data_IF_801930900776
#
_entry.id   IF_801930900776
#
_cell.length_a   1.000
_cell.length_b   1.000
_cell.length_c   1.000
_cell.angle_alpha   90.00
_cell.angle_beta   90.00
_cell.angle_gamma   90.00
#
_symmetry.space_group_name_H-M   'P 1'
#
loop_
_entity.id
_entity.type
_entity.pdbx_description
1 polymer ?
#
# COMPACT_ATOMS: atom_id res chain seq x y z
N UNK A 1 -2.33 16.94 13.86
CA UNK A 1 -2.29 15.57 14.01
C UNK A 1 -3.68 14.80 14.35
N UNK A 2 -4.09 15.21 15.67
CA UNK A 2 -5.22 14.01 16.08
C UNK A 2 -6.24 14.33 15.57
N UNK A 3 -7.07 15.21 14.86
CA UNK A 3 -8.39 15.33 13.94
C UNK A 3 -8.33 14.51 13.04
N UNK A 4 -6.77 14.63 12.07
CA UNK A 4 -7.18 13.86 11.06
C UNK A 4 -6.71 12.31 11.29
N UNK A 5 -6.24 11.87 12.63
CA UNK A 5 -6.43 10.46 12.90
C UNK A 5 -7.60 9.88 13.18
N UNK A 6 -8.05 10.89 14.14
CA UNK A 6 -9.72 10.53 14.26
C UNK A 6 -10.61 10.35 12.72
N UNK A 7 -10.34 11.46 11.94
CA UNK A 7 -11.39 11.26 10.82
C UNK A 7 -10.72 9.77 9.80
N UNK A 8 -9.21 9.56 10.04
CA UNK A 8 -9.11 8.69 9.52
C UNK A 8 -9.70 7.23 10.12
N UNK A 9 -9.52 7.05 11.66
CA UNK A 9 -10.42 5.87 12.17
C UNK A 9 -11.72 5.54 12.44
N UNK A 10 -12.46 7.12 12.05
CA UNK A 10 -14.26 6.55 11.97
C UNK A 10 -14.20 6.54 10.45
N UNK A 11 -13.67 6.57 9.63
CA UNK A 11 -13.84 6.55 8.39
C UNK A 11 -13.12 4.59 8.08
N UNK A 12 -12.21 4.30 8.87
CA UNK A 12 -11.85 2.66 9.04
C UNK A 12 -12.96 2.03 9.48
N UNK A 13 -13.58 2.59 10.43
CA UNK A 13 -14.57 1.67 11.24
C UNK A 13 -15.82 1.88 10.32
N UNK A 14 -15.94 2.66 9.84
CA UNK A 14 -17.29 2.37 8.78
C UNK A 14 -17.26 1.83 7.48
N UNK A 15 -16.10 2.14 6.54
CA UNK A 15 -15.58 2.00 5.34
C UNK A 15 -14.68 0.94 5.38
N UNK A 16 -14.02 0.69 6.19
CA UNK A 16 -12.77 -0.07 5.95
C UNK A 16 -11.88 0.62 5.03
N UNK A 17 -12.09 1.92 5.08
CA UNK A 17 -10.77 2.79 4.41
C UNK A 17 -10.89 4.13 4.69
N UNK A 18 -9.87 4.89 4.41
CA UNK A 18 -9.83 6.41 4.81
C UNK A 18 -9.04 6.78 3.40
N UNK A 19 -9.27 7.77 2.88
CA UNK A 19 -8.70 8.85 1.83
C UNK A 19 -8.18 10.41 2.06
N UNK A 20 -7.38 10.85 2.10
CA UNK A 20 -7.08 12.08 2.26
C UNK A 20 -5.62 12.39 1.40
N UNK A 21 -5.48 13.54 1.05
CA UNK A 21 -4.70 14.39 0.59
C UNK A 21 -3.00 13.98 1.44
N UNK A 22 -1.59 13.16 0.82
CA UNK A 22 -0.53 13.07 1.24
C UNK A 22 0.19 14.01 1.43
N UNK A 23 0.22 15.18 0.81
CA UNK A 23 0.90 16.27 1.38
C UNK A 23 0.24 16.95 2.63
N UNK A 24 -0.75 15.72 3.33
CA UNK A 24 -0.80 16.31 4.76
C UNK A 24 -0.06 15.61 5.88
N UNK A 25 0.78 14.60 5.28
CA UNK A 25 1.74 14.27 6.19
C UNK A 25 3.00 14.16 5.22
N UNK A 26 2.95 14.61 3.84
CA UNK A 26 4.10 14.80 3.26
C UNK A 26 4.74 15.83 2.58
N UNK A 27 5.69 15.91 2.50
CA UNK A 27 6.22 17.48 1.91
C UNK A 27 6.48 17.35 -0.03
N UNK A 28 6.24 18.22 -0.58
CA UNK A 28 6.29 18.09 -2.02
C UNK A 28 7.95 17.35 -2.46
N UNK A 29 8.73 17.98 -1.58
CA UNK A 29 9.96 17.69 -2.02
C UNK A 29 9.74 15.41 -1.68
N UNK A 30 9.43 14.97 -0.38
CA UNK A 30 9.44 13.77 -0.35
C UNK A 30 8.19 13.46 -1.13
N UNK A 31 7.19 13.88 -1.77
CA UNK A 31 6.49 12.78 -2.36
C UNK A 31 6.99 12.94 -4.14
N UNK A 32 8.10 14.21 -4.27
CA UNK A 32 8.63 14.10 -5.51
C UNK A 32 9.69 12.76 -5.43
N UNK A 33 10.28 12.81 -4.52
CA UNK A 33 11.44 11.42 -4.10
C UNK A 33 10.44 10.18 -4.39
N UNK A 34 9.59 10.11 -3.55
CA UNK A 34 8.39 8.72 -3.64
C UNK A 34 8.29 8.26 -4.80
N UNK A 35 7.65 9.49 -5.74
CA UNK A 35 7.60 9.40 -6.90
C UNK A 35 8.48 8.50 -7.89
N UNK A 36 9.75 9.69 -7.75
CA UNK A 36 10.50 9.05 -8.87
C UNK A 36 11.04 7.89 -8.41
N UNK A 37 11.25 7.68 -6.84
CA UNK A 37 11.63 6.18 -6.68
C UNK A 37 10.97 5.39 -7.26
N UNK A 38 9.58 5.18 -7.46
CA UNK A 38 8.50 4.48 -7.83
C UNK A 38 8.69 3.88 -9.60
N UNK A 39 9.20 5.11 -10.10
CA UNK A 39 9.50 4.83 -11.71
C UNK A 39 11.07 4.70 -11.96
N UNK A 40 12.39 4.60 -11.27
CA UNK A 40 13.34 4.03 -11.45
C UNK A 40 13.51 2.91 -11.13
N UNK A 41 12.71 2.20 -9.63
CA UNK A 41 13.15 1.08 -9.11
C UNK A 41 12.91 -0.27 -9.76
N UNK A 42 14.00 -1.02 -10.37
CA UNK A 42 13.67 -2.17 -11.25
C UNK A 42 12.09 -3.14 -11.33
N UNK A 43 11.75 -3.51 -12.42
CA UNK A 43 10.60 -4.16 -11.95
C UNK A 43 9.93 -5.16 -12.41
N UNK A 44 9.53 -6.01 -11.95
CA UNK A 44 8.82 -7.78 -12.58
C UNK A 44 7.44 -7.60 -12.83
N UNK A 45 7.24 -8.35 -13.85
CA UNK A 45 6.09 -8.61 -14.34
C UNK A 45 5.10 -9.84 -13.13
N UNK A 46 3.79 -9.34 -12.82
CA UNK A 46 3.22 -9.93 -11.84
C UNK A 46 2.24 -10.73 -12.38
N UNK A 47 1.71 -11.66 -12.63
CA UNK A 47 0.62 -12.33 -13.00
C UNK A 47 0.10 -13.40 -12.13
N UNK A 48 0.73 -13.19 -11.05
CA UNK A 48 -0.45 -14.36 -9.84
C UNK A 48 0.47 -14.20 -8.70
N UNK A 49 -0.23 -13.38 -7.28
CA UNK A 49 -0.06 -12.66 -6.60
C UNK A 49 0.21 -13.68 -5.40
N UNK A 50 0.61 -13.39 -4.29
CA UNK A 50 1.21 -14.25 -3.01
C UNK A 50 0.23 -15.61 -2.70
N UNK A 51 -1.32 -15.25 -3.15
CA UNK A 51 -2.11 -15.89 -2.40
C UNK A 51 -3.07 -16.35 -3.74
N UNK A 52 -2.39 -16.86 -4.77
CA UNK A 52 -3.00 -17.37 -6.02
C UNK A 52 -3.67 -16.05 -6.59
N UNK A 53 -4.11 -15.18 -6.07
CA UNK A 53 -5.04 -14.41 -7.10
C UNK A 53 -4.06 -13.97 -8.10
N UNK A 54 -4.96 -13.76 -9.74
CA UNK A 54 -4.43 -13.15 -10.92
C UNK A 54 -4.42 -11.88 -10.93
N UNK A 55 -2.93 -11.39 -11.12
CA UNK A 55 -3.05 -10.39 -11.48
C UNK A 55 -1.76 -10.08 -12.62
N UNK A 56 -2.06 -8.54 -13.00
CA UNK A 56 -1.52 -8.22 -14.12
C UNK A 56 -0.77 -6.48 -14.32
N UNK A 57 0.15 -6.89 -13.55
CA UNK A 57 1.07 -5.33 -12.83
C UNK A 57 2.48 -5.99 -12.75
N UNK A 58 2.80 -4.24 -13.35
CA UNK A 58 4.73 -4.56 -12.89
C UNK A 58 5.01 -4.10 -11.37
N UNK A 59 5.65 -5.14 -10.70
CA UNK A 59 5.96 -4.74 -9.51
C UNK A 59 7.64 -4.10 -9.31
N UNK A 60 8.12 -3.13 -8.74
CA UNK A 60 9.35 -2.56 -7.90
C UNK A 60 9.23 -2.68 -6.33
N UNK A 61 10.30 -3.19 -5.91
CA UNK A 61 10.13 -3.80 -4.79
C UNK A 61 11.24 -2.76 -3.81
N UNK A 62 10.92 -2.18 -2.52
CA UNK A 62 11.41 -1.09 -2.05
C UNK A 62 11.76 -2.39 -0.26
N UNK A 63 10.89 -2.46 -0.16
CA UNK A 63 11.30 -3.81 1.06
C UNK A 63 10.27 -4.90 0.86
N UNK A 64 10.57 -6.31 1.64
CA UNK A 64 9.90 -7.92 0.90
C UNK A 64 9.49 -7.97 2.29
N UNK A 65 8.68 -8.75 2.51
CA UNK A 65 8.54 -9.68 4.00
C UNK A 65 7.58 -11.24 3.42
N UNK A 66 9.07 -12.15 3.31
CA UNK A 66 8.45 -13.08 2.60
C UNK A 66 8.24 -14.06 4.03
N UNK A 67 7.32 -14.93 3.04
CA UNK A 67 7.17 -16.37 4.25
C UNK A 67 8.51 -17.27 4.48
N UNK A 68 8.30 -17.52 5.44
CA UNK A 68 9.03 -17.75 6.80
C UNK A 68 10.67 -17.00 6.96
N UNK A 69 10.72 -15.96 6.77
CA UNK A 69 11.76 -15.38 6.41
C UNK A 69 11.57 -13.52 7.29
N UNK A 70 12.63 -12.97 7.42
CA UNK A 70 12.88 -11.31 8.52
C UNK A 70 12.63 -10.25 6.75
N UNK A 71 12.04 -9.42 7.24
CA UNK A 71 11.66 -8.60 6.44
C UNK A 71 13.22 -8.15 5.72
N UNK A 72 13.41 -7.53 4.62
CA UNK A 72 14.78 -7.55 3.92
C UNK A 72 14.38 -6.21 3.17
N UNK A 73 15.18 -5.10 2.73
CA UNK A 73 15.07 -4.03 1.95
C UNK A 73 15.67 -3.98 0.78
N UNK A 74 15.04 -3.97 -0.45
CA UNK A 74 15.77 -4.42 -1.40
C UNK A 74 16.02 -3.06 -2.41
N UNK A 75 16.58 -3.21 -3.58
CA UNK A 75 17.48 -1.91 -3.98
C UNK A 75 17.83 -0.83 -3.45
N UNK A 76 18.89 -1.17 -2.83
CA UNK A 76 19.70 -0.46 -1.58
C UNK A 76 20.34 0.19 -2.61
N UNK A 77 20.68 1.49 -2.08
CA UNK A 77 19.72 2.24 -1.28
C UNK A 77 18.71 2.61 -0.75
N UNK A 78 17.86 3.23 -2.26
CA UNK A 78 16.70 3.33 -2.83
C UNK A 78 15.70 2.69 -1.75
N UNK A 79 15.29 1.39 -1.39
CA UNK A 79 14.40 1.24 -0.87
C UNK A 79 14.91 1.68 0.83
N UNK A 80 15.58 1.48 1.32
CA UNK A 80 15.91 2.13 2.62
C UNK A 80 14.96 3.61 2.90
N UNK A 81 16.02 4.42 1.55
CA UNK A 81 15.60 6.12 1.78
C UNK A 81 14.11 6.06 1.48
N UNK A 82 13.13 5.03 0.39
CA UNK A 82 12.07 5.78 0.53
C UNK A 82 10.94 5.11 1.77
N UNK A 83 11.64 3.89 2.74
CA UNK A 83 11.37 3.12 3.88
C UNK A 83 11.44 4.39 5.25
N UNK A 84 12.22 5.09 5.14
CA UNK A 84 12.87 6.16 6.27
C UNK A 84 11.97 7.29 6.00
N UNK A 85 11.60 7.80 4.87
CA UNK A 85 10.69 8.87 4.21
C UNK A 85 9.13 8.61 4.81
N UNK A 86 8.89 7.51 4.48
CA UNK A 86 7.35 6.89 5.05
C UNK A 86 7.60 7.39 6.44
N UNK A 87 8.56 6.64 7.23
CA UNK A 87 8.48 6.71 9.09
C UNK A 87 9.10 7.84 9.67
N UNK A 88 8.98 9.09 8.66
CA UNK A 88 9.38 10.31 8.97
C UNK A 88 8.43 10.68 9.72
N UNK A 89 8.23 12.19 10.60
CA UNK A 89 7.93 12.38 11.59
C UNK A 89 6.43 12.71 11.62
N UNK A 90 6.20 13.21 10.32
CA UNK A 90 4.68 13.47 10.50
C UNK A 90 3.70 12.31 10.26
N UNK A 91 4.44 11.61 9.36
CA UNK A 91 3.47 10.26 9.12
C UNK A 91 3.59 9.22 9.51
N UNK A 92 4.71 8.90 10.78
CA UNK A 92 4.40 8.18 11.99
C UNK A 92 4.26 8.63 13.09
N UNK A 93 3.50 10.06 13.32
CA UNK A 93 2.44 10.39 14.16
C UNK A 93 1.34 10.23 13.63
N UNK A 94 0.83 9.72 12.68
CA UNK A 94 -0.12 9.90 12.16
C UNK A 94 -0.61 7.99 11.88
N UNK A 95 0.57 7.25 11.56
CA UNK A 95 0.45 6.02 11.51
C UNK A 95 0.17 5.52 12.65
N UNK A 96 1.02 6.03 14.20
CA UNK A 96 1.20 5.39 15.45
C UNK A 96 -0.41 5.62 15.43
N UNK A 97 -0.95 6.68 15.41
CA UNK A 97 -2.25 7.11 16.10
C UNK A 97 -3.22 6.13 15.29
N UNK A 98 -3.17 5.44 14.19
CA UNK A 98 -4.04 4.70 13.15
C UNK A 98 -4.08 3.63 13.94
N UNK A 99 -2.70 3.08 14.42
CA UNK A 99 -2.30 1.69 14.58
C UNK A 99 -2.81 1.94 16.13
N UNK A 100 -3.05 2.54 16.89
CA UNK A 100 -3.11 2.71 18.26
C UNK A 100 -1.60 2.13 19.24
N UNK A 101 -1.08 2.90 18.32
CA UNK A 101 0.52 1.90 19.01
C UNK A 101 1.67 2.42 17.81
N UNK A 102 3.08 1.40 18.46
CA UNK A 102 3.95 1.30 17.57
C UNK A 102 3.79 0.48 16.41
N UNK A 103 4.30 0.72 15.17
CA UNK A 103 3.82 0.12 14.11
C UNK A 103 5.14 -0.21 13.28
N UNK A 104 5.49 -0.90 12.80
CA UNK A 104 6.65 -1.29 11.28
C UNK A 104 5.66 -1.95 10.43
N UNK A 105 6.48 -1.13 9.08
CA UNK A 105 6.37 -1.23 8.06
C UNK A 105 7.71 -2.16 6.86
N UNK A 106 6.99 -3.59 6.87
CA UNK A 106 7.46 -4.96 6.74
C UNK A 106 7.63 -4.87 5.07
N UNK A 107 6.43 -4.49 4.30
CA UNK A 107 6.56 -5.08 2.98
C UNK A 107 6.52 -3.56 2.28
N UNK A 108 7.20 -2.79 0.79
CA UNK A 108 6.61 -1.92 0.16
C UNK A 108 7.15 -1.81 -0.91
N UNK A 109 6.14 -1.55 -2.03
CA UNK A 109 6.12 -1.84 -3.58
C UNK A 109 6.38 -0.36 -4.16
N UNK A 110 6.39 -0.47 -5.59
CA UNK A 110 5.37 0.77 -6.27
C UNK A 110 4.94 -0.79 -7.49
N UNK A 111 3.83 -0.36 -7.47
CA UNK A 111 2.59 -1.19 -8.47
C UNK A 111 2.69 -0.32 -9.55
N UNK A 112 2.60 -0.85 -10.68
CA UNK A 112 2.42 -0.52 -12.27
C UNK A 112 1.32 -0.70 -13.18
N UNK A 113 0.32 -0.44 -13.01
CA UNK A 113 -0.79 -0.83 -13.66
C UNK A 113 -0.60 -0.25 -15.52
N UNK A 114 -0.53 -0.57 -16.06
CA UNK A 114 -1.04 -0.02 -17.88
C UNK A 114 -2.08 -0.69 -18.27
N UNK A 115 -2.61 0.13 -19.48
CA UNK A 115 -3.70 -0.26 -19.85
C UNK A 115 -3.65 -2.55 -20.09
N UNK A 116 -4.84 -2.68 -19.55
CA UNK A 116 -5.34 -4.44 -19.52
C UNK A 116 -5.01 -4.67 -18.47
N UNK A 117 -4.26 -4.25 -17.11
CA UNK A 117 -3.61 -4.46 -16.40
C UNK A 117 -4.74 -4.48 -15.06
N UNK A 118 -4.99 -4.90 -14.17
CA UNK A 118 -5.99 -5.26 -12.61
C UNK A 118 -4.63 -6.02 -11.98
N UNK A 119 -5.74 -5.72 -10.22
CA UNK A 119 -5.22 -6.50 -9.21
C UNK A 119 -6.11 -7.11 -8.92
N UNK A 120 -6.54 -8.66 -8.93
CA UNK A 120 -6.98 -9.34 -8.49
C UNK A 120 -7.91 -9.16 -7.29
N UNK A 121 -9.13 -9.34 -6.70
CA UNK A 121 -9.73 -9.56 -5.78
C UNK A 121 -8.86 -10.66 -4.78
N UNK A 122 -8.30 -9.96 -3.68
CA UNK A 122 -7.52 -10.81 -2.55
C UNK A 122 -7.65 -9.99 -1.07
N UNK A 123 -7.05 -10.40 -0.25
CA UNK A 123 -7.40 -10.23 1.60
C UNK A 123 -5.93 -9.84 1.62
N UNK A 124 -4.86 -8.66 2.09
CA UNK A 124 -3.59 -8.87 2.43
C UNK A 124 -3.02 -9.51 4.09
N UNK A 125 -4.23 -9.92 4.40
CA UNK A 125 -3.45 -10.99 5.92
C UNK A 125 -3.21 -12.04 5.29
N UNK A 126 -3.39 -12.40 4.09
CA UNK A 126 -3.30 -13.77 3.62
C UNK A 126 -1.86 -13.89 3.58
N UNK A 127 -1.21 -12.81 3.19
CA UNK A 127 0.65 -12.77 3.05
C UNK A 127 1.04 -12.68 4.42
N UNK A 128 0.59 -11.80 5.75
CA UNK A 128 1.13 -12.06 6.61
C UNK A 128 -0.16 -11.79 7.72
N UNK A 129 -1.02 -12.74 8.53
CA UNK A 129 -2.02 -12.58 9.35
C UNK A 129 -1.78 -10.89 10.58
N UNK A 130 -0.42 -10.82 10.80
CA UNK A 130 -0.19 -9.48 11.58
C UNK A 130 -0.57 -8.14 10.71
N UNK A 131 -0.50 -7.95 9.30
CA UNK A 131 -1.08 -6.74 8.49
C UNK A 131 -2.11 -6.42 9.02
N UNK A 132 -2.32 -4.71 9.55
CA UNK A 132 -3.58 -4.49 10.04
C UNK A 132 -4.19 -3.21 9.03
N UNK A 133 -3.10 -2.66 8.57
CA UNK A 133 -3.68 -1.76 7.03
C UNK A 133 -2.61 -1.63 5.80
N UNK A 134 -3.09 -1.59 5.12
CA UNK A 134 -2.14 -1.02 3.85
C UNK A 134 -2.23 0.26 3.54
N UNK A 135 -1.23 0.69 3.37
CA UNK A 135 -1.30 2.25 2.79
C UNK A 135 -0.81 2.72 1.34
N UNK A 136 -1.39 3.12 0.34
CA UNK A 136 -1.44 3.59 -0.81
C UNK A 136 -1.00 5.18 -1.06
N UNK A 137 0.04 5.37 -1.69
CA UNK A 137 0.23 6.72 -2.30
C UNK A 137 -0.27 6.37 -3.52
N UNK A 138 -0.94 7.23 -4.16
CA UNK A 138 -1.04 7.92 -5.66
C UNK A 138 -0.31 8.39 -6.54
N UNK A 139 0.68 7.88 -7.87
CA UNK A 139 1.41 8.91 -8.23
C UNK A 139 0.76 9.10 -9.95
N UNK A 140 0.04 7.87 -10.55
CA UNK A 140 -0.41 7.68 -11.60
C UNK A 140 -1.04 9.28 -11.86
N UNK A 141 -1.16 9.99 -13.47
CA UNK A 141 -2.06 10.90 -13.46
C UNK A 141 -2.60 10.48 -14.39
N UNK A 142 -3.74 10.83 -14.71
CA UNK A 142 -4.68 10.75 -16.08
C UNK A 142 -4.59 9.31 -16.64
N UNK A 143 -5.11 8.40 -15.90
CA UNK A 143 -5.50 6.88 -15.77
C UNK A 143 -6.85 6.90 -15.90
N UNK A 144 -7.63 6.16 -16.58
CA UNK A 144 -8.85 5.39 -17.25
C UNK A 144 -9.15 4.03 -16.58
N UNK A 145 -10.17 3.81 -15.46
CA UNK A 145 -10.95 2.73 -14.86
C UNK A 145 -9.44 2.75 -13.99
N UNK A 146 -9.13 1.63 -13.60
CA UNK A 146 -8.11 1.17 -12.19
C UNK A 146 -9.13 1.99 -11.16
N UNK A 147 -9.74 1.76 -10.96
CA UNK A 147 -10.68 2.27 -9.42
C UNK A 147 -10.09 0.81 -8.21
N UNK A 148 -9.97 1.48 -7.60
CA UNK A 148 -9.60 0.64 -6.08
C UNK A 148 -11.49 0.14 -5.71
N UNK A 149 -10.94 -0.85 -5.44
CA UNK A 149 -12.44 -1.67 -5.28
C UNK A 149 -12.25 -1.91 -3.31
N UNK A 150 -13.19 -2.24 -3.03
CA UNK A 150 -13.11 -3.25 -1.14
C UNK A 150 -14.42 -3.19 -1.01
N UNK A 151 -15.08 -4.46 -0.51
CA UNK A 151 -16.15 -5.30 -0.20
C UNK A 151 -16.33 -5.40 1.13
N UNK A 152 -17.24 -4.40 1.86
CA UNK A 152 -17.13 -4.22 3.30
C UNK A 152 -18.46 -4.42 4.02
N UNK A 153 -18.87 -5.45 4.68
CA UNK A 153 -20.54 -5.24 5.23
C UNK A 153 -21.73 -5.44 4.19
N UNK A 154 -21.35 -6.20 3.21
CA UNK A 154 -22.49 -6.11 2.41
C UNK A 154 -22.42 -5.24 1.28
N UNK A 155 -21.53 -4.24 1.21
CA UNK A 155 -21.36 -3.04 0.42
C UNK A 155 -19.58 -3.20 -0.08
N UNK A 156 -20.02 -2.55 -1.62
CA UNK A 156 -18.78 -2.43 -2.23
C UNK A 156 -18.63 -0.80 -2.45
N UNK A 157 -17.31 -0.95 -2.34
CA UNK A 157 -17.04 0.59 -2.99
C UNK A 157 -15.89 0.52 -3.84
N UNK A 158 -16.49 1.55 -4.89
CA UNK A 158 -14.89 1.90 -6.25
C UNK A 158 -14.78 3.34 -5.77
N UNK A 159 -13.42 3.58 -5.49
CA UNK A 159 -12.28 4.45 -5.54
C UNK A 159 -11.42 5.01 -6.93
N UNK A 160 -12.13 6.21 -7.26
CA UNK A 160 -10.69 6.22 -8.17
C UNK A 160 -9.86 7.66 -7.22
N UNK A 161 -8.61 7.07 -7.74
CA UNK A 161 -7.86 7.90 -6.45
C UNK A 161 -6.97 9.11 -7.64
N UNK A 162 -6.62 10.32 -6.85
CA UNK A 162 -6.11 10.80 -7.97
C UNK A 162 -4.42 10.76 -7.38
N UNK A 163 -3.81 12.23 -8.37
CA UNK A 163 -2.30 12.48 -7.57
C UNK A 163 -1.94 12.64 -6.71
N UNK A 164 -1.33 11.78 -5.91
CA UNK A 164 -1.19 12.39 -4.57
C UNK A 164 -2.40 11.62 -3.16
N UNK A 165 -3.24 11.50 -3.78
CA UNK A 165 -4.20 10.40 -2.52
C UNK A 165 -3.46 9.35 -1.87
N UNK A 166 -3.27 9.60 -0.55
CA UNK A 166 -3.26 8.50 0.52
C UNK A 166 -4.43 7.90 0.76
N UNK A 167 -4.59 6.56 0.75
CA UNK A 167 -5.71 5.56 0.94
C UNK A 167 -4.79 4.24 2.05
N UNK A 168 -5.71 4.42 2.89
CA UNK A 168 -5.61 3.32 4.12
C UNK A 168 -6.12 2.40 4.09
N UNK A 169 -6.16 1.21 4.05
CA UNK A 169 -7.35 0.18 3.93
C UNK A 169 -6.93 -1.03 4.76
N UNK A 170 -7.98 -1.41 5.90
CA UNK A 170 -8.00 -2.38 6.37
C UNK A 170 -7.62 -3.72 5.47
N UNK A 171 -6.23 -4.15 6.43
CA UNK A 171 -5.80 -5.43 5.36
C UNK A 171 -6.80 -6.57 5.57
N UNK A 172 -7.36 -7.31 6.64
CA UNK A 172 -8.31 -8.19 6.54
C UNK A 172 -9.78 -7.86 5.36
N UNK A 173 -9.92 -6.95 4.68
CA UNK A 173 -11.10 -7.10 4.00
C UNK A 173 -10.55 -6.99 2.42
N UNK A 174 -11.58 -7.63 1.75
CA UNK A 174 -11.58 -8.04 0.21
C UNK A 174 -11.42 -6.79 -0.64
N UNK A 175 -10.53 -6.72 -1.68
CA UNK A 175 -10.23 -5.53 -2.26
C UNK A 175 -9.45 -6.17 -3.60
N UNK A 176 -9.44 -5.23 -4.36
CA UNK A 176 -8.33 -4.80 -5.26
C UNK A 176 -8.36 -3.77 -6.32
N UNK A 177 -8.04 -4.02 -7.82
CA UNK A 177 -7.87 -2.72 -8.38
C UNK A 177 -8.81 -3.34 -9.88
N UNK A 178 -9.63 -2.74 -10.11
CA UNK A 178 -10.05 -2.70 -11.61
C UNK A 178 -9.04 -2.60 -12.88
N UNK A 179 -9.51 -3.35 -13.75
CA UNK A 179 -9.05 -3.10 -15.08
C UNK A 179 -8.59 -1.58 -15.53
N UNK A 180 -7.22 -1.55 -15.42
CA UNK A 180 -6.97 0.03 -16.21
C UNK A 180 -7.42 -0.27 -17.76
N UNK A 181 -7.73 0.74 -18.06
CA UNK A 181 -8.41 1.22 -19.48
C UNK A 181 -7.49 1.96 -20.37
N UNK A 182 -7.04 3.11 -19.82
CA UNK A 182 -5.84 3.60 -20.74
C UNK A 182 -4.78 4.31 -19.35
N UNK A 183 -4.07 4.78 -19.93
CA UNK A 183 -2.77 5.55 -19.25
C UNK A 183 -2.52 4.46 -18.78
N UNK A 184 -1.28 5.02 -17.64
CA UNK A 184 -0.90 4.12 -16.00
C UNK A 184 -0.95 4.55 -14.92
N UNK A 185 -1.47 4.15 -14.59
CA UNK A 185 -1.82 3.79 -12.57
C UNK A 185 -0.58 3.24 -11.80
N UNK A 186 -0.05 4.55 -11.12
CA UNK A 186 1.39 4.19 -10.80
C UNK A 186 1.23 4.11 -9.45
N UNK A 187 1.71 3.62 -8.37
CA UNK A 187 1.14 3.86 -6.66
C UNK A 187 2.10 3.30 -5.94
N UNK A 188 2.73 3.74 -4.91
CA UNK A 188 3.73 3.24 -3.60
C UNK A 188 2.26 2.81 -2.65
N UNK A 189 2.74 1.12 -2.43
CA UNK A 189 2.33 0.56 -1.40
C UNK A 189 2.86 0.04 -0.04
N UNK A 190 2.42 -0.34 0.85
CA UNK A 190 3.00 -0.38 2.07
C UNK A 190 2.21 -0.95 2.94
N UNK A 191 2.42 -2.22 3.84
CA UNK A 191 2.11 -2.63 5.10
C UNK A 191 2.50 -2.52 6.06
N UNK A 192 1.24 -2.24 7.23
CA UNK A 192 1.75 -1.87 8.46
C UNK A 192 1.78 -3.19 9.04
N UNK A 193 2.31 -3.49 10.17
CA UNK A 193 2.26 -4.77 10.92
C UNK A 193 2.56 -4.28 12.50
N UNK A 194 2.03 -4.69 13.73
CA UNK A 194 2.53 -4.95 15.25
C UNK A 194 3.73 -5.86 15.11
N UNK A 195 4.39 -6.58 14.55
CA UNK A 195 5.50 -7.36 14.19
C UNK A 195 6.86 -6.76 13.97
N UNK A 196 7.51 -6.57 14.64
CA UNK A 196 8.93 -5.82 14.38
C UNK A 196 10.02 -6.53 14.01
N UNK A 197 10.96 -5.64 12.96
CA UNK A 197 11.45 -6.37 11.80
C UNK A 197 12.81 -7.44 11.79
N UNK A 198 12.48 -7.88 13.18
CA UNK A 198 13.42 -9.20 14.29
C UNK A 198 12.12 -9.81 14.14
N UNK A 199 11.13 -10.40 13.99
CA UNK A 199 10.04 -11.05 14.14
C UNK A 199 10.26 -12.09 12.60
N UNK A 200 10.47 -13.14 12.20
CA UNK A 200 10.25 -13.96 10.87
C UNK A 200 8.42 -14.35 10.66
N UNK A 201 8.21 -13.93 9.77
CA UNK A 201 6.63 -14.03 8.61
C UNK A 201 6.23 -15.38 8.62
N UNK A 202 6.00 -15.84 9.91
CA UNK A 202 5.53 -17.49 9.77
C UNK A 202 4.36 -17.33 10.23
N UNK A 203 3.23 -16.36 10.02
CA UNK A 203 1.70 -16.63 10.26
C UNK A 203 1.18 -16.15 8.82
N UNK A 204 1.53 -16.95 7.65
CA UNK A 204 0.64 -16.35 6.98
C UNK A 204 0.13 -17.64 6.11
N UNK A 205 -0.84 -17.57 5.17
CA UNK A 205 -1.74 -18.32 4.17
C UNK A 205 -0.87 -18.05 2.64
N UNK A 206 0.16 -17.92 2.99
CA UNK A 206 1.25 -17.53 1.31
C UNK A 206 1.30 -19.03 0.79
N UNK A 207 0.98 -19.12 -0.92
CA UNK A 207 0.63 -20.13 -1.13
C UNK A 207 3.32 -20.39 -1.62
#
# INVERSE_FOLDING_TARGET
MEFLANLVKNELATKAYARFDAHRIFSDSELDFLSRACQIVPKERIRVGDVGEQNNLDVGRFMEDKKEALPEYRNDPLGKSVVDILVGKRSAELLREVMGGDFYIRRCQSNVLTEGSFIGKHIDTYSNLRYRYSCVIQFGEDYEGGEFFIEHEDKEYRIKTNYADFLVNRCEIPHGVDCVKNGNRTSLVFFLSEDNLSIPNTNHKQI
#
